data_IF_012244051783
#
_entry.id   IF_012244051783
#
_cell.length_a   1.000
_cell.length_b   1.000
_cell.length_c   1.000
_cell.angle_alpha   90.00
_cell.angle_beta   90.00
_cell.angle_gamma   90.00
#
_symmetry.space_group_name_H-M   'P 1'
#
loop_
_entity.id
_entity.type
_entity.pdbx_description
1 polymer ?
#
# COMPACT_ATOMS: atom_id res chain seq x y z
N UNK A 1 5.45 -7.71 -12.05
CA UNK A 1 4.90 -6.98 -12.02
C UNK A 1 5.40 -5.68 -11.73
N UNK A 2 5.69 -4.60 -12.39
CA UNK A 2 6.20 -3.27 -11.82
C UNK A 2 4.89 -2.25 -12.38
N UNK A 3 4.60 -1.56 -11.40
CA UNK A 3 3.37 -0.60 -12.04
C UNK A 3 3.75 0.88 -10.99
N UNK A 4 3.61 1.90 -11.67
CA UNK A 4 3.03 2.90 -10.76
C UNK A 4 1.72 3.23 -10.54
N UNK A 5 0.81 2.95 -11.25
CA UNK A 5 -0.47 3.27 -11.18
C UNK A 5 -1.06 2.40 -10.21
N UNK A 6 -1.24 3.06 -8.70
CA UNK A 6 -2.01 2.24 -7.80
C UNK A 6 -3.23 1.66 -7.73
N UNK A 7 -4.20 2.25 -8.84
CA UNK A 7 -5.28 1.32 -9.34
C UNK A 7 -5.37 0.04 -10.25
N UNK A 8 -4.38 0.14 -11.01
CA UNK A 8 -3.98 -1.58 -11.75
C UNK A 8 -3.81 -2.43 -10.47
N UNK A 9 -2.65 -1.84 -9.70
CA UNK A 9 -1.98 -2.73 -8.52
C UNK A 9 -3.51 -3.22 -7.77
N UNK A 10 -4.35 -2.69 -7.20
CA UNK A 10 -5.56 -3.23 -6.67
C UNK A 10 -6.17 -4.16 -7.32
N UNK A 11 -6.40 -3.97 -8.99
CA UNK A 11 -7.14 -4.77 -9.32
C UNK A 11 -6.33 -6.23 -9.23
N UNK A 12 -5.12 -6.50 -8.98
CA UNK A 12 -4.38 -7.86 -9.41
C UNK A 12 -4.01 -8.23 -8.06
N UNK A 13 -4.44 -7.52 -6.83
CA UNK A 13 -2.99 -8.04 -5.89
C UNK A 13 -4.67 -8.82 -4.50
N UNK A 14 -4.18 -9.78 -4.02
CA UNK A 14 -4.87 -10.36 -3.18
C UNK A 14 -4.39 -9.58 -1.70
N UNK A 15 -3.43 -9.01 -1.13
CA UNK A 15 -2.57 -8.52 0.01
C UNK A 15 -1.58 -7.06 -0.45
N UNK A 16 -1.60 -5.98 -0.10
CA UNK A 16 -0.56 -5.15 -0.11
C UNK A 16 -0.10 -4.53 1.23
N UNK A 17 1.48 -5.03 0.84
CA UNK A 17 2.33 -4.19 1.94
C UNK A 17 2.65 -2.89 1.81
N UNK A 18 2.81 -2.19 2.35
CA UNK A 18 3.64 -0.61 2.45
C UNK A 18 4.79 -0.21 2.72
N UNK A 19 5.75 0.12 2.35
CA UNK A 19 7.13 0.19 2.68
C UNK A 19 7.82 1.63 2.62
N UNK A 20 8.12 2.00 3.91
CA UNK A 20 8.89 3.16 4.36
C UNK A 20 10.17 3.37 4.81
N UNK A 21 11.15 4.07 4.51
CA UNK A 21 12.47 3.52 5.21
C UNK A 21 13.01 2.30 5.24
N UNK A 22 12.60 1.68 4.66
CA UNK A 22 12.94 0.25 4.75
C UNK A 22 12.19 -0.62 5.76
N UNK A 23 10.91 -0.12 6.37
CA UNK A 23 10.10 -0.46 6.90
C UNK A 23 9.05 -0.96 6.79
N UNK A 24 8.24 -2.31 6.49
CA UNK A 24 6.24 -2.30 6.46
C UNK A 24 6.06 -1.28 7.23
N UNK A 25 5.03 -0.26 6.64
CA UNK A 25 4.42 0.04 7.69
C UNK A 25 2.46 -0.25 7.41
N UNK A 26 2.50 -1.33 6.49
CA UNK A 26 0.70 -1.42 6.56
C UNK A 26 1.20 -2.60 6.09
N UNK A 27 -0.15 -3.50 6.01
CA UNK A 27 -0.21 -4.78 5.64
C UNK A 27 -2.00 -4.63 5.37
N UNK A 28 -2.73 -4.85 4.45
CA UNK A 28 -3.66 -4.23 4.07
C UNK A 28 -4.24 -5.46 2.91
N UNK A 29 -5.69 -6.57 3.50
CA UNK A 29 -6.36 -6.77 2.53
C UNK A 29 -6.88 -6.38 1.40
N UNK A 30 -6.96 -6.56 0.39
CA UNK A 30 -7.34 -5.98 -0.31
C UNK A 30 -8.87 -5.64 -0.64
N UNK A 31 -9.43 -6.20 -0.41
CA UNK A 31 -10.93 -5.59 0.33
C UNK A 31 -10.92 -4.46 0.81
N UNK A 32 -9.97 -4.18 1.70
CA UNK A 32 -9.71 -2.77 2.69
C UNK A 32 -9.14 -1.60 2.29
N UNK A 33 -8.32 -2.06 0.71
CA UNK A 33 -7.46 -1.41 0.44
C UNK A 33 -7.92 0.05 -0.36
N UNK A 34 -7.74 1.05 -0.32
CA UNK A 34 -8.11 2.21 -0.85
C UNK A 34 -6.71 3.31 -1.45
N UNK A 35 -6.38 4.19 -2.14
CA UNK A 35 -5.46 4.29 -2.52
C UNK A 35 -4.98 6.04 -1.26
N UNK A 36 -6.17 6.22 -0.55
CA UNK A 36 -6.05 6.91 0.25
C UNK A 36 -5.10 6.38 1.92
N UNK A 37 -5.76 4.60 1.93
CA UNK A 37 -5.30 4.06 2.79
C UNK A 37 -3.99 3.95 2.87
N UNK A 38 -3.57 3.36 1.43
CA UNK A 38 -1.95 2.96 1.61
C UNK A 38 -1.74 4.27 1.07
N UNK A 39 -1.70 5.40 1.11
CA UNK A 39 -0.99 6.78 1.22
C UNK A 39 -0.90 6.97 2.27
N UNK A 40 -1.89 6.76 3.51
CA UNK A 40 -1.49 7.24 4.71
C UNK A 40 -0.33 6.21 5.33
N UNK A 41 -0.37 4.88 5.05
CA UNK A 41 0.73 3.74 5.84
C UNK A 41 2.11 4.22 4.96
N UNK A 42 1.92 4.80 3.68
CA UNK A 42 3.52 4.90 2.54
C UNK A 42 3.83 6.36 3.79
N UNK A 43 2.80 7.10 4.26
CA UNK A 43 3.47 8.30 4.62
C UNK A 43 3.70 8.73 5.84
N UNK A 44 3.37 7.15 6.67
CA UNK A 44 3.50 7.47 8.09
C UNK A 44 4.83 7.46 8.55
N UNK A 45 5.18 8.31 9.09
CA UNK A 45 6.43 8.77 10.06
C UNK A 45 6.25 8.05 11.24
N UNK A 46 7.69 7.16 11.44
CA UNK A 46 7.76 6.92 12.43
C UNK A 46 8.43 8.09 14.01
N UNK A 47 7.30 8.37 14.58
CA UNK A 47 7.69 8.96 15.88
C UNK A 47 9.72 8.16 16.90
#
# INVERSE_FOLDING_TARGET
MISSELPELLGICDRIYTLSAGRITGEVPIAEASQETLMHYMTKEKE
#
